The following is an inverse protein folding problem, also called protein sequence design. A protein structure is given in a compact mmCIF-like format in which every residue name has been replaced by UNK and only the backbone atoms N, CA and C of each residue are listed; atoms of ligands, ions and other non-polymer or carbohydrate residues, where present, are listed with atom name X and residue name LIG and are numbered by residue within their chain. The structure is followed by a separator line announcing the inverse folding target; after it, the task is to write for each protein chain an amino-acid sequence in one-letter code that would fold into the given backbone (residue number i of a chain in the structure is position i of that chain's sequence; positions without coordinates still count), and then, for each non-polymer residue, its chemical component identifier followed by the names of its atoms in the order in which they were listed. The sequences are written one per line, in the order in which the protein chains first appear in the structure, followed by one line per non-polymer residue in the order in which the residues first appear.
data_IF_441383762824
#
_entry.id   IF_441383762824
#
_cell.length_a   1.000
_cell.length_b   1.000
_cell.length_c   1.000
_cell.angle_alpha   90.00
_cell.angle_beta   90.00
_cell.angle_gamma   90.00
#
_symmetry.space_group_name_H-M   'P 1'
#
loop_
_entity.id
_entity.type
_entity.pdbx_description
1 polymer ?
#
# COMPACT_ATOMS: atom_id res chain seq x y z
N UNK A 1 16.12 20.65 31.14
CA UNK A 1 16.86 19.61 31.33
C UNK A 1 16.43 18.98 32.48
N UNK A 2 16.00 17.92 32.42
CA UNK A 2 15.10 16.37 33.20
C UNK A 2 15.59 15.06 32.54
N UNK A 3 16.27 14.87 33.51
CA UNK A 3 17.41 13.33 33.00
C UNK A 3 15.62 12.18 32.84
N UNK A 4 16.14 11.56 31.56
CA UNK A 4 15.29 10.57 31.39
C UNK A 4 16.20 9.39 31.71
N UNK A 5 15.03 8.61 32.13
CA UNK A 5 15.57 7.76 32.72
C UNK A 5 16.08 6.05 31.92
N UNK A 6 16.80 5.72 32.58
CA UNK A 6 17.88 4.12 31.66
C UNK A 6 16.91 3.09 31.76
N UNK A 7 16.19 3.06 32.69
CA UNK A 7 15.21 2.09 33.06
C UNK A 7 14.15 1.95 31.33
N UNK A 8 13.71 2.61 30.74
CA UNK A 8 13.06 2.52 29.77
C UNK A 8 13.77 2.29 28.11
N UNK A 9 15.17 2.20 28.24
CA UNK A 9 15.79 1.85 27.09
C UNK A 9 15.89 0.54 27.14
N UNK A 10 16.33 -0.07 28.15
CA UNK A 10 16.56 -1.71 28.61
C UNK A 10 15.33 -1.67 28.46
N UNK A 11 13.81 -1.35 28.83
CA UNK A 11 12.80 -2.64 28.27
C UNK A 11 12.36 -2.43 27.03
N UNK A 12 13.00 -1.55 26.03
CA UNK A 12 12.89 -1.51 24.62
C UNK A 12 13.96 -2.28 24.17
N UNK A 13 15.08 -2.54 24.54
CA UNK A 13 16.12 -3.39 24.16
C UNK A 13 15.53 -5.19 24.47
N UNK A 14 14.90 -5.29 25.60
CA UNK A 14 14.35 -6.70 25.64
C UNK A 14 12.66 -7.11 25.00
N UNK A 15 12.23 -5.78 24.32
CA UNK A 15 11.38 -6.35 23.14
C UNK A 15 11.81 -6.59 22.61
N UNK A 16 13.05 -5.84 21.73
CA UNK A 16 13.33 -6.40 20.07
C UNK A 16 14.19 -7.46 19.95
N UNK A 17 14.84 -7.80 21.17
CA UNK A 17 15.28 -9.39 21.16
C UNK A 17 14.68 -10.53 21.15
N UNK A 18 12.92 -10.16 21.71
CA UNK A 18 12.23 -11.23 21.53
C UNK A 18 11.75 -11.70 20.20
N UNK A 19 11.44 -10.58 19.66
CA UNK A 19 10.42 -10.36 18.40
C UNK A 19 11.70 -10.90 17.19
N UNK A 20 13.20 -10.26 17.41
CA UNK A 20 14.03 -11.03 16.58
C UNK A 20 14.48 -12.81 16.69
N UNK A 21 14.04 -13.37 17.76
CA UNK A 21 13.84 -14.79 17.81
C UNK A 21 12.82 -15.97 17.01
N UNK A 22 11.64 -14.46 16.71
CA UNK A 22 10.73 -15.42 15.89
C UNK A 22 11.34 -15.48 14.66
N UNK A 23 11.43 -14.27 14.39
CA UNK A 23 12.01 -14.02 12.80
C UNK A 23 13.07 -14.76 12.32
N UNK A 24 14.29 -15.09 13.38
CA UNK A 24 15.31 -16.06 12.76
C UNK A 24 14.82 -17.51 12.40
N UNK A 25 14.35 -18.07 13.07
CA UNK A 25 13.59 -19.34 12.48
C UNK A 25 13.61 -19.96 11.29
N UNK A 26 12.62 -18.74 10.53
CA UNK A 26 12.34 -18.45 8.97
C UNK A 26 13.53 -18.52 7.52
N UNK A 27 14.15 -17.66 8.62
CA UNK A 27 15.59 -17.44 7.45
C UNK A 27 16.62 -18.82 7.41
N UNK A 28 16.85 -19.22 8.20
CA UNK A 28 18.09 -20.37 8.28
C UNK A 28 17.20 -21.44 7.62
N UNK A 29 16.55 -21.38 7.00
CA UNK A 29 16.09 -22.54 5.69
C UNK A 29 16.18 -22.40 4.44
N UNK A 30 17.21 -21.00 3.96
CA UNK A 30 17.14 -21.00 2.62
C UNK A 30 18.42 -20.91 2.19
N UNK A 31 19.79 -21.70 2.96
CA UNK A 31 20.99 -21.52 2.34
C UNK A 31 21.14 -23.18 2.53
N UNK A 32 20.88 -23.86 2.04
CA UNK A 32 21.57 -24.90 1.05
C UNK A 32 21.01 -25.12 -0.33
N UNK A 33 21.83 -25.09 -1.21
CA UNK A 33 21.72 -25.89 -2.42
C UNK A 33 21.51 -24.86 -3.33
N UNK A 34 22.69 -24.48 -4.21
CA UNK A 34 22.67 -23.93 -5.52
C UNK A 34 24.10 -24.41 -6.27
N UNK A 35 24.65 -25.91 -6.24
CA UNK A 35 25.67 -26.16 -7.08
C UNK A 35 25.12 -27.13 -8.21
N UNK A 36 25.21 -26.81 -9.40
CA UNK A 36 25.44 -27.84 -10.85
C UNK A 36 24.88 -27.38 -12.26
N UNK A 37 25.81 -26.27 -12.75
CA UNK A 37 26.41 -26.75 -14.12
C UNK A 37 26.39 -26.87 -15.14
N UNK A 38 26.19 -25.98 -16.09
CA UNK A 38 26.74 -25.59 -17.61
C UNK A 38 26.09 -26.61 -18.49
N UNK A 39 25.50 -26.15 -19.83
CA UNK A 39 26.21 -26.05 -21.16
C UNK A 39 25.30 -26.14 -22.21
N UNK A 40 25.74 -25.05 -23.03
CA UNK A 40 25.64 -24.52 -24.71
C UNK A 40 24.04 -24.98 -25.04
N UNK A 41 23.76 -24.54 -25.92
CA UNK A 41 24.00 -24.29 -27.63
C UNK A 41 23.58 -22.93 -28.13
N UNK A 42 24.05 -22.30 -28.80
CA UNK A 42 23.57 -21.26 -29.91
C UNK A 42 22.93 -21.93 -31.38
N UNK A 43 21.82 -21.42 -31.68
CA UNK A 43 21.90 -20.99 -32.63
C UNK A 43 21.01 -19.52 -33.40
N UNK A 44 21.67 -19.25 -34.22
CA UNK A 44 20.96 -17.67 -35.10
C UNK A 44 19.69 -17.98 -35.54
N UNK A 45 18.83 -17.16 -35.61
CA UNK A 45 18.33 -16.65 -37.18
C UNK A 45 17.42 -15.08 -36.93
N UNK A 46 18.03 -13.79 -37.73
CA UNK A 46 17.65 -12.86 -38.29
C UNK A 46 16.31 -12.85 -38.98
N UNK A 47 15.17 -12.12 -38.19
CA UNK A 47 14.25 -11.76 -39.48
C UNK A 47 13.75 -10.54 -38.98
N UNK A 48 14.42 -9.31 -39.26
CA UNK A 48 13.49 -8.15 -39.55
C UNK A 48 12.02 -8.36 -40.19
N UNK A 49 10.63 -7.53 -39.45
CA UNK A 49 10.15 -7.00 -40.08
C UNK A 49 9.64 -5.81 -39.37
N UNK A 50 9.57 -4.85 -39.86
CA UNK A 50 8.96 -3.45 -39.13
C UNK A 50 7.17 -3.91 -38.81
N UNK A 51 6.84 -3.52 -37.75
CA UNK A 51 5.40 -2.87 -37.25
C UNK A 51 5.46 -1.88 -36.32
N UNK A 52 5.27 -0.65 -37.36
CA UNK A 52 4.96 0.70 -36.54
C UNK A 52 3.51 0.40 -36.55
N UNK A 53 2.95 0.30 -34.92
CA UNK A 53 1.71 0.79 -34.61
C UNK A 53 1.76 0.29 -33.56
N UNK A 54 1.79 0.15 -32.59
CA UNK A 54 1.56 -0.02 -31.09
C UNK A 54 2.23 0.54 -30.01
N UNK A 55 1.90 1.81 -29.84
CA UNK A 55 2.24 2.72 -28.96
C UNK A 55 1.95 3.20 -27.68
N UNK A 56 0.77 2.44 -27.18
CA UNK A 56 0.15 2.65 -26.26
C UNK A 56 -0.30 1.52 -25.31
N UNK A 57 0.09 0.47 -24.98
CA UNK A 57 -0.10 -0.56 -24.31
C UNK A 57 1.15 -1.11 -23.39
N UNK A 58 1.99 -0.45 -23.12
CA UNK A 58 3.32 -0.42 -22.35
C UNK A 58 3.72 0.30 -20.94
N UNK A 59 1.95 1.00 -20.51
CA UNK A 59 2.27 1.60 -19.32
C UNK A 59 1.79 0.39 -18.05
N UNK A 60 0.77 -0.35 -18.07
CA UNK A 60 0.60 -1.34 -17.10
C UNK A 60 1.40 -2.77 -17.38
N UNK A 61 1.45 -3.45 -16.05
CA UNK A 61 2.03 -4.22 -15.76
C UNK A 61 1.49 -5.38 -16.67
N UNK A 62 2.53 -6.25 -17.30
CA UNK A 62 2.56 -7.68 -18.49
C UNK A 62 2.38 -8.62 -17.76
N UNK A 63 1.98 -9.79 -17.76
CA UNK A 63 2.04 -11.13 -17.47
C UNK A 63 3.54 -11.50 -17.53
N UNK A 64 4.12 -12.22 -16.50
CA UNK A 64 5.39 -12.26 -16.40
C UNK A 64 6.43 -11.57 -16.58
N UNK A 65 6.30 -10.40 -16.24
CA UNK A 65 7.41 -9.40 -15.81
C UNK A 65 8.13 -9.29 -14.42
N UNK A 66 9.19 -9.67 -14.68
CA UNK A 66 10.24 -9.26 -13.53
C UNK A 66 10.65 -7.76 -13.62
N UNK A 67 9.78 -6.61 -12.41
CA UNK A 67 10.00 -5.23 -12.37
C UNK A 67 11.06 -4.75 -11.14
N UNK A 68 10.79 -5.91 -10.30
CA UNK A 68 11.53 -5.30 -8.57
C UNK A 68 13.32 -5.28 -8.94
N UNK A 69 13.63 -4.28 -8.56
CA UNK A 69 15.15 -3.65 -8.47
C UNK A 69 15.81 -4.91 -7.76
N UNK A 70 17.02 -5.10 -8.50
CA UNK A 70 18.16 -6.47 -8.41
C UNK A 70 19.31 -5.42 -7.53
N UNK A 71 19.34 -5.02 -6.08
CA UNK A 71 20.44 -3.99 -5.53
C UNK A 71 21.07 -5.20 -4.20
N UNK A 72 22.18 -4.45 -4.00
CA UNK A 72 22.94 -5.60 -2.75
C UNK A 72 22.72 -4.33 -1.52
N UNK A 73 23.30 -4.66 -0.19
CA UNK A 73 23.35 -4.04 0.52
C UNK A 73 24.88 -3.22 0.69
N UNK A 74 25.47 -3.18 -0.20
CA UNK A 74 26.68 -2.36 -0.67
C UNK A 74 26.15 -1.61 -1.51
N UNK A 75 25.15 -1.54 -2.47
CA UNK A 75 24.23 -0.65 -3.32
C UNK A 75 23.49 0.11 -2.55
N UNK A 76 23.41 -0.21 -1.21
CA UNK A 76 22.07 0.83 -0.41
C UNK A 76 23.10 2.27 -0.11
N UNK A 77 24.37 1.27 0.92
CA UNK A 77 25.06 2.33 1.36
C UNK A 77 25.77 3.42 0.47
N UNK A 78 26.71 2.68 -0.68
CA UNK A 78 27.14 3.75 -1.72
C UNK A 78 25.80 4.63 -2.10
N UNK A 79 24.22 4.55 -1.95
CA UNK A 79 23.54 5.48 -2.29
C UNK A 79 22.84 6.39 -1.65
N UNK A 80 23.31 5.92 -0.19
CA UNK A 80 22.46 6.70 1.08
C UNK A 80 23.96 7.62 1.51
N UNK A 81 25.19 7.18 1.19
CA UNK A 81 26.23 8.04 1.54
C UNK A 81 26.44 9.15 0.66
N UNK A 82 26.22 8.77 -0.64
CA UNK A 82 26.29 9.94 -1.87
C UNK A 82 25.42 10.22 -2.35
N UNK A 83 23.96 10.42 -1.81
CA UNK A 83 23.00 11.19 -1.96
C UNK A 83 22.39 11.72 -0.90
N UNK A 84 22.62 11.28 0.17
CA UNK A 84 22.45 12.31 1.44
C UNK A 84 23.43 12.39 2.19
N UNK A 85 24.36 12.30 2.33
CA UNK A 85 25.80 12.22 2.63
C UNK A 85 25.45 11.60 4.46
N UNK A 86 24.51 10.66 4.27
CA UNK A 86 24.06 9.93 5.74
C UNK A 86 25.38 8.83 5.99
N UNK A 87 25.97 8.27 7.07
CA UNK A 87 26.78 7.43 7.55
C UNK A 87 26.00 6.31 8.41
N UNK A 88 25.59 5.28 7.83
CA UNK A 88 24.79 4.25 8.25
C UNK A 88 25.64 3.65 9.33
N UNK A 89 24.55 3.16 10.36
CA UNK A 89 25.19 3.05 11.95
C UNK A 89 24.03 1.08 11.55
N UNK A 90 22.67 1.26 11.09
CA UNK A 90 21.90 -0.38 10.66
C UNK A 90 21.17 0.00 9.66
N UNK A 91 21.13 -0.98 9.02
CA UNK A 91 20.18 -1.00 7.70
C UNK A 91 19.36 -2.28 7.73
N UNK A 92 18.21 -2.34 7.61
CA UNK A 92 16.94 -3.39 7.49
C UNK A 92 16.25 -3.56 6.46
N UNK A 93 15.88 -4.34 5.90
CA UNK A 93 15.18 -4.71 4.69
C UNK A 93 13.63 -4.72 5.09
N UNK A 94 13.13 -4.16 4.41
CA UNK A 94 11.41 -3.91 5.21
C UNK A 94 10.32 -4.50 3.61
N UNK A 95 9.70 -5.49 4.11
CA UNK A 95 8.85 -5.80 3.50
C UNK A 95 8.00 -5.33 2.10
N UNK A 96 8.31 -5.45 0.87
CA UNK A 96 7.54 -4.70 0.23
C UNK A 96 7.11 -5.70 -1.18
N UNK A 97 6.35 -4.75 -2.05
CA UNK A 97 5.38 -5.91 -3.17
C UNK A 97 6.46 -6.06 -4.50
N UNK A 98 6.91 -4.73 -4.71
CA UNK A 98 7.66 -4.71 -6.28
C UNK A 98 9.09 -3.76 -5.84
N UNK A 99 8.82 -2.70 -5.15
CA UNK A 99 10.52 -2.46 -4.63
C UNK A 99 11.23 -2.58 -3.65
N UNK A 100 12.16 -1.96 -3.71
CA UNK A 100 13.10 -2.40 -2.72
C UNK A 100 12.96 -0.90 -1.61
N UNK A 101 12.82 -1.68 0.03
CA UNK A 101 12.36 -0.62 0.84
C UNK A 101 13.72 -1.02 2.04
N UNK A 102 14.47 -0.04 2.17
CA UNK A 102 15.11 -0.07 3.68
C UNK A 102 15.30 0.72 4.33
N UNK A 103 14.64 0.40 5.92
CA UNK A 103 14.91 1.35 7.20
C UNK A 103 16.36 1.43 7.68
N UNK A 104 16.86 3.00 7.34
CA UNK A 104 17.99 3.34 7.62
C UNK A 104 18.31 4.09 8.88
N UNK A 105 19.12 3.46 10.19
CA UNK A 105 19.42 4.05 10.94
C UNK A 105 20.66 5.23 11.33
N UNK A 106 20.89 6.22 10.95
CA UNK A 106 22.18 6.94 10.80
C UNK A 106 22.89 6.85 11.85
N UNK A 107 24.44 6.92 12.01
CA UNK A 107 25.37 6.53 12.97
C UNK A 107 25.39 8.51 13.25
N UNK A 108 24.20 8.28 14.60
CA UNK A 108 23.94 10.06 15.25
C UNK A 108 25.03 10.24 16.00
N UNK A 109 26.99 9.86 15.93
CA UNK A 109 27.55 10.68 16.55
C UNK A 109 28.48 11.04 15.02
N UNK A 110 28.17 10.75 13.57
CA UNK A 110 28.75 11.60 12.93
C UNK A 110 27.46 12.70 12.71
N UNK A 111 28.23 13.83 11.98
CA UNK A 111 27.88 15.00 11.63
C UNK A 111 27.53 15.01 10.32
N UNK A 112 26.17 14.80 9.71
CA UNK A 112 25.76 15.00 8.41
C UNK A 112 25.86 16.26 7.94
N UNK A 113 26.49 16.49 6.54
CA UNK A 113 26.53 17.59 5.89
C UNK A 113 25.21 18.61 5.38
N UNK A 114 23.95 17.35 4.81
CA UNK A 114 23.69 17.90 4.26
C UNK A 114 21.97 18.16 5.12
N UNK A 115 21.73 16.98 6.13
CA UNK A 115 20.31 16.74 7.13
C UNK A 115 21.32 17.63 8.38
N UNK A 116 20.97 18.74 8.42
CA UNK A 116 20.79 19.83 9.54
C UNK A 116 20.24 19.55 10.72
N UNK A 117 19.17 18.74 10.62
CA UNK A 117 18.50 18.36 12.18
C UNK A 117 18.15 16.71 11.54
N UNK A 118 18.35 15.59 11.93
CA UNK A 118 18.33 14.23 11.75
C UNK A 118 16.88 13.94 12.65
N UNK A 119 16.62 13.16 11.80
CA UNK A 119 14.81 12.67 11.99
C UNK A 119 15.11 11.47 13.19
N UNK A 120 14.76 11.58 14.16
CA UNK A 120 15.20 10.45 15.33
C UNK A 120 14.93 9.33 14.80
N UNK A 121 13.71 8.81 14.13
CA UNK A 121 13.63 7.84 14.24
C UNK A 121 13.91 7.11 12.77
N UNK A 122 15.22 7.59 11.86
CA UNK A 122 15.65 6.74 11.17
C UNK A 122 14.84 7.29 9.66
N UNK A 123 15.16 6.64 8.95
CA UNK A 123 14.70 6.62 7.06
C UNK A 123 14.72 5.89 6.46
N UNK A 124 13.29 5.65 5.59
CA UNK A 124 13.19 4.33 4.13
C UNK A 124 13.55 5.16 3.44
N UNK A 125 14.64 4.12 2.54
CA UNK A 125 15.35 4.50 1.18
C UNK A 125 14.22 3.52 0.46
N UNK A 126 13.88 4.55 -0.14
CA UNK A 126 12.73 3.14 -1.71
C UNK A 126 13.81 3.16 -2.48
N UNK A 127 13.91 3.00 -3.50
CA UNK A 127 14.28 1.70 -4.94
C UNK A 127 13.35 1.10 -5.16
N UNK A 128 12.36 2.35 -6.44
CA UNK A 128 11.11 1.74 -6.87
C UNK A 128 11.54 0.63 -8.04
N UNK A 129 10.38 -0.06 -8.13
CA UNK A 129 10.89 -1.08 -9.26
C UNK A 129 10.67 -0.29 -10.88
N UNK A 130 11.14 -1.35 -11.84
CA UNK A 130 12.08 -0.49 -13.31
C UNK A 130 10.61 -0.02 -13.99
N UNK A 131 9.49 -0.51 -13.55
CA UNK A 131 8.13 0.16 -14.63
C UNK A 131 7.73 1.59 -13.67
N UNK A 132 7.73 1.96 -12.89
CA UNK A 132 7.41 3.08 -11.95
C UNK A 132 8.62 4.30 -12.16
N UNK A 133 9.72 3.60 -12.07
CA UNK A 133 10.64 4.53 -12.27
C UNK A 133 11.09 5.36 -13.61
N UNK A 134 10.73 4.42 -14.38
CA UNK A 134 9.87 5.42 -15.68
C UNK A 134 9.11 6.52 -15.68
N UNK A 135 8.25 6.98 -14.97
CA UNK A 135 7.22 7.88 -14.57
C UNK A 135 7.95 8.83 -13.58
N UNK A 136 8.87 9.57 -13.81
CA UNK A 136 9.32 10.56 -13.16
C UNK A 136 8.51 11.82 -12.21
N UNK A 137 7.65 12.22 -13.46
CA UNK A 137 6.89 13.39 -13.18
C UNK A 137 5.96 13.07 -11.91
N UNK A 138 5.52 11.33 -11.97
CA UNK A 138 4.23 10.95 -11.50
C UNK A 138 4.81 11.06 -9.51
N UNK A 139 6.20 10.55 -9.42
CA UNK A 139 6.89 10.34 -8.44
C UNK A 139 7.67 11.77 -7.84
N UNK A 140 7.21 12.86 -8.65
CA UNK A 140 7.84 14.13 -8.05
C UNK A 140 6.44 14.49 -7.56
N UNK A 141 5.32 13.98 -8.51
CA UNK A 141 3.80 14.32 -7.90
C UNK A 141 3.48 13.60 -6.34
N UNK A 142 3.98 12.20 -6.44
CA UNK A 142 3.66 11.25 -4.67
C UNK A 142 4.93 12.42 -3.76
N UNK A 143 5.84 12.82 -4.28
CA UNK A 143 6.13 13.64 -3.37
C UNK A 143 5.73 15.15 -2.87
N UNK A 144 5.29 15.57 -3.66
CA UNK A 144 4.67 17.00 -3.29
C UNK A 144 3.17 16.77 -2.85
N UNK A 145 2.16 15.29 -2.95
CA UNK A 145 1.29 14.76 -2.15
C UNK A 145 1.86 14.76 -0.67
N UNK A 146 3.18 14.16 -0.29
CA UNK A 146 3.02 13.82 0.87
C UNK A 146 3.13 15.00 1.57
N UNK A 147 4.13 16.11 1.21
CA UNK A 147 4.44 17.05 1.81
C UNK A 147 3.39 18.49 1.99
N UNK A 148 2.04 17.93 0.97
CA UNK A 148 1.14 18.74 1.19
C UNK A 148 0.32 18.45 2.30
N UNK A 149 -0.10 17.07 2.27
CA UNK A 149 -0.31 16.48 3.36
C UNK A 149 -0.23 16.57 4.61
N UNK A 150 1.47 16.98 4.74
CA UNK A 150 1.96 17.07 5.96
C UNK A 150 1.50 18.52 6.80
N UNK A 151 1.48 19.20 5.95
CA UNK A 151 1.09 20.34 6.13
C UNK A 151 -0.53 20.76 6.18
N UNK A 152 -1.37 19.90 5.58
CA UNK A 152 -2.79 19.77 6.14
C UNK A 152 -2.88 19.11 7.65
N UNK A 153 -1.61 18.87 8.52
CA UNK A 153 -1.52 18.21 9.49
C UNK A 153 -2.28 16.39 9.56
N UNK A 154 -2.21 15.96 8.38
CA UNK A 154 -1.57 14.60 8.23
C UNK A 154 -0.22 14.19 8.25
N UNK A 155 -0.34 12.88 9.17
CA UNK A 155 0.84 12.72 9.74
C UNK A 155 1.34 11.40 8.13
N UNK A 156 2.44 11.29 8.21
CA UNK A 156 2.69 10.56 6.66
C UNK A 156 4.38 11.11 6.70
N UNK A 157 5.10 10.16 5.79
CA UNK A 157 6.17 10.01 5.36
C UNK A 157 6.70 11.59 4.44
N UNK A 158 7.91 12.08 5.56
CA UNK A 158 8.38 13.42 4.81
C UNK A 158 9.31 13.35 3.71
N UNK A 159 9.50 13.47 2.41
CA UNK A 159 10.65 13.75 1.56
C UNK A 159 11.35 14.25 1.78
N UNK A 160 12.94 12.99 1.48
CA UNK A 160 14.19 14.51 2.51
C UNK A 160 15.12 14.50 0.62
N UNK A 161 15.38 16.08 0.68
CA UNK A 161 15.79 16.17 -0.49
C UNK A 161 17.17 15.48 -0.42
N UNK A 162 17.92 15.63 -1.39
CA UNK A 162 19.26 15.04 -1.83
C UNK A 162 20.29 16.13 -2.20
N UNK A 163 21.51 15.78 -2.06
CA UNK A 163 22.87 16.76 -2.34
C UNK A 163 22.71 17.76 -3.19
N UNK A 164 21.56 17.01 -4.75
CA UNK A 164 21.22 18.43 -5.34
C UNK A 164 20.36 19.13 -4.73
N UNK A 165 19.22 18.81 -3.97
CA UNK A 165 18.07 19.45 -3.71
C UNK A 165 16.55 18.63 -4.31
N UNK A 166 16.83 17.72 -4.80
CA UNK A 166 16.18 17.28 -5.48
C UNK A 166 15.46 16.02 -4.43
N UNK A 167 13.90 15.35 -4.66
CA UNK A 167 13.77 14.91 -3.74
C UNK A 167 13.30 13.22 -3.78
N UNK A 168 14.32 12.71 -4.89
CA UNK A 168 14.78 12.01 -5.76
C UNK A 168 15.80 11.72 -6.28
N UNK A 169 16.48 10.68 -7.27
CA UNK A 169 17.14 10.81 -8.15
C UNK A 169 17.29 9.01 -8.79
N UNK A 170 17.56 9.43 -10.19
CA UNK A 170 17.79 8.20 -11.29
C UNK A 170 18.62 7.87 -11.07
N UNK A 171 19.01 6.34 -10.83
CA UNK A 171 20.42 5.38 -10.39
C UNK A 171 19.93 4.79 -11.30
N UNK A 172 21.60 4.40 -12.07
CA UNK A 172 21.98 3.07 -12.92
C UNK A 172 22.37 2.01 -11.74
N UNK A 173 21.54 0.75 -11.94
CA UNK A 173 22.25 0.03 -10.83
C UNK A 173 22.37 -1.04 -11.21
N UNK A 174 22.97 -2.41 -11.54
CA UNK A 174 22.97 -3.47 -12.35
C UNK A 174 22.36 -3.89 -13.82
N UNK A 175 22.63 -2.52 -14.45
CA UNK A 175 22.02 -2.50 -15.81
C UNK A 175 20.81 -2.14 -16.07
N UNK A 176 19.93 -1.86 -15.00
CA UNK A 176 18.81 -0.69 -14.94
C UNK A 176 18.94 0.51 -14.39
N UNK A 177 17.58 1.37 -14.58
CA UNK A 177 17.36 2.48 -14.38
C UNK A 177 16.63 2.44 -13.11
N UNK A 178 16.27 3.18 -11.76
CA UNK A 178 15.89 2.78 -10.88
C UNK A 178 15.71 4.54 -10.08
N UNK A 179 14.49 4.89 -9.98
CA UNK A 179 14.12 6.10 -8.67
C UNK A 179 14.64 5.40 -7.20
N UNK A 180 15.69 6.33 -6.66
CA UNK A 180 16.09 6.54 -5.72
C UNK A 180 15.08 7.23 -4.85
N UNK A 181 14.32 7.12 -3.80
CA UNK A 181 14.41 8.25 -2.67
C UNK A 181 14.01 7.99 -1.40
N UNK A 182 14.51 9.33 -0.32
CA UNK A 182 15.38 8.87 1.25
C UNK A 182 13.69 9.94 2.11
N UNK A 183 13.15 8.65 2.46
CA UNK A 183 11.30 9.42 3.11
C UNK A 183 12.00 9.17 5.00
N UNK A 184 11.10 10.20 5.69
CA UNK A 184 11.63 9.99 7.16
C UNK A 184 10.35 8.78 7.34
N UNK A 185 10.89 8.09 8.08
CA UNK A 185 10.40 6.63 8.80
C UNK A 185 9.13 7.46 9.97
N UNK A 186 7.98 6.80 9.73
CA UNK A 186 6.53 7.26 10.70
C UNK A 186 6.52 6.37 11.66
N UNK A 187 6.71 6.55 12.61
CA UNK A 187 7.25 5.81 14.04
C UNK A 187 5.46 5.14 14.52
N UNK A 188 5.50 4.00 14.75
CA UNK A 188 4.35 3.58 15.30
C UNK A 188 3.95 1.91 14.61
N UNK A 189 2.81 1.42 15.26
CA UNK A 189 2.73 0.01 15.27
C UNK A 189 1.58 -0.28 14.04
N UNK A 190 1.97 -1.42 13.22
CA UNK A 190 1.29 -1.27 11.99
C UNK A 190 -0.20 -1.87 12.84
N UNK A 191 -1.49 -1.43 11.69
CA UNK A 191 -2.62 -2.25 11.94
C UNK A 191 -3.46 -3.31 11.95
N UNK A 192 -2.14 -4.00 11.58
CA UNK A 192 -2.85 -5.62 11.46
C UNK A 192 -1.89 -6.24 12.58
N UNK A 193 -1.18 -5.87 13.67
CA UNK A 193 -0.42 -5.87 14.46
C UNK A 193 -1.13 -5.75 16.03
N UNK A 194 -2.37 -5.17 15.58
CA UNK A 194 -3.38 -4.53 16.76
C UNK A 194 -4.50 -5.27 16.81
N UNK A 195 -5.40 -5.41 17.76
CA UNK A 195 -6.71 -6.03 17.97
C UNK A 195 -7.86 -5.14 17.32
N UNK A 196 -8.41 -5.24 16.18
CA UNK A 196 -9.66 -4.87 15.65
C UNK A 196 -10.37 -4.70 16.03
N UNK A 197 -10.82 -3.43 17.15
CA UNK A 197 -12.07 -2.82 18.24
C UNK A 197 -12.71 -2.13 17.02
N UNK A 198 -14.19 -1.84 17.60
CA UNK A 198 -14.76 -1.06 16.75
C UNK A 198 -14.83 0.26 16.89
N UNK A 199 -14.04 0.82 17.81
CA UNK A 199 -13.39 1.70 17.82
C UNK A 199 -12.35 2.25 16.77
N UNK A 200 -11.47 1.37 16.94
CA UNK A 200 -10.40 1.52 15.71
C UNK A 200 -10.60 1.71 14.33
N UNK A 201 -12.01 0.89 14.07
CA UNK A 201 -12.34 0.52 12.51
C UNK A 201 -13.40 1.94 12.33
N UNK A 202 -13.73 2.72 13.37
CA UNK A 202 -14.76 3.92 13.54
C UNK A 202 -13.35 4.73 13.33
N UNK A 203 -12.09 5.13 14.03
CA UNK A 203 -11.25 6.04 14.19
C UNK A 203 -10.60 5.98 12.45
N UNK A 204 -10.48 4.74 11.86
CA UNK A 204 -9.78 4.29 10.28
C UNK A 204 -10.75 5.30 9.82
N UNK A 205 -11.94 5.00 9.62
CA UNK A 205 -13.24 5.75 8.37
C UNK A 205 -12.87 6.90 8.73
N UNK A 206 -13.10 7.77 9.86
CA UNK A 206 -12.67 9.28 10.68
C UNK A 206 -11.22 9.60 9.43
N UNK A 207 -10.43 8.77 9.72
CA UNK A 207 -9.14 9.30 9.55
C UNK A 207 -8.80 9.19 7.76
N UNK A 208 -9.22 8.80 7.29
CA UNK A 208 -9.42 8.43 5.80
C UNK A 208 -9.96 9.25 5.23
N UNK A 209 -11.63 9.66 5.92
CA UNK A 209 -12.02 11.20 5.68
C UNK A 209 -11.64 12.16 5.66
N UNK A 210 -10.60 12.49 6.65
CA UNK A 210 -9.51 13.64 6.93
C UNK A 210 -8.85 13.51 5.60
N UNK A 211 -8.55 12.53 5.47
CA UNK A 211 -7.39 12.56 3.97
C UNK A 211 -8.16 12.85 2.38
N UNK A 212 -9.24 12.72 2.48
CA UNK A 212 -10.14 12.77 0.99
C UNK A 212 -10.36 14.16 1.33
N UNK A 213 -10.68 14.24 2.54
CA UNK A 213 -11.02 16.36 2.71
C UNK A 213 -9.79 16.89 2.68
N UNK A 214 -8.81 17.05 2.99
CA UNK A 214 -7.38 17.80 2.50
C UNK A 214 -7.11 17.37 0.97
N UNK A 215 -7.30 16.29 0.71
CA UNK A 215 -6.86 15.93 -0.87
C UNK A 215 -8.09 17.12 -1.53
N UNK A 216 -9.21 17.34 -1.38
CA UNK A 216 -10.16 18.12 -2.66
C UNK A 216 -9.66 19.25 -3.32
N UNK A 217 -8.61 20.32 -2.38
CA UNK A 217 -7.58 20.51 -3.02
C UNK A 217 -6.73 20.99 -3.67
N UNK A 218 -5.98 19.64 -3.74
CA UNK A 218 -4.64 19.47 -4.37
C UNK A 218 -4.73 18.91 -5.02
N UNK A 219 -3.95 18.79 -6.64
CA UNK A 219 -3.84 19.00 -8.05
C UNK A 219 -2.55 18.90 -8.46
N UNK A 220 -2.51 18.13 -9.20
CA UNK A 220 -0.73 17.88 -9.94
C UNK A 220 -1.37 17.19 -11.35
N UNK A 221 -0.91 17.59 -12.57
CA UNK A 221 -1.10 16.83 -13.53
C UNK A 221 -0.69 15.86 -14.24
N UNK A 222 0.22 15.34 -13.41
CA UNK A 222 0.71 14.07 -14.01
C UNK A 222 -0.27 12.60 -12.87
N UNK A 223 -1.13 12.94 -12.33
CA UNK A 223 -2.34 12.13 -12.01
C UNK A 223 -3.15 12.39 -12.79
N UNK A 224 -3.39 12.99 -14.30
CA UNK A 224 -4.68 12.84 -14.93
C UNK A 224 -4.10 12.13 -15.83
N UNK A 225 -2.98 11.61 -16.11
CA UNK A 225 -2.77 10.84 -17.54
C UNK A 225 -2.01 9.04 -16.91
N UNK A 226 -2.12 9.03 -15.10
CA UNK A 226 -1.36 8.26 -14.75
C UNK A 226 -2.06 6.89 -14.32
N UNK A 227 -2.12 5.87 -14.74
CA UNK A 227 -2.55 3.99 -14.92
C UNK A 227 -1.94 3.46 -14.63
N UNK A 228 -2.50 2.82 -13.46
CA UNK A 228 -1.87 1.55 -12.73
C UNK A 228 -2.90 0.25 -13.11
N UNK A 229 -2.48 -0.98 -12.81
CA UNK A 229 -3.68 -2.31 -12.78
C UNK A 229 -3.84 -1.86 -11.14
N UNK A 230 -3.55 -1.43 -10.11
CA UNK A 230 -4.36 -1.24 -8.90
C UNK A 230 -5.00 -0.17 -8.82
N UNK A 231 -5.15 0.37 -9.71
CA UNK A 231 -6.82 1.68 -9.69
C UNK A 231 -7.86 0.26 -10.20
N UNK A 232 -9.24 0.74 -9.70
CA UNK A 232 -10.28 -0.03 -9.68
C UNK A 232 -11.11 0.45 -10.80
N UNK A 233 -10.61 1.05 -11.59
CA UNK A 233 -10.83 1.37 -13.39
C UNK A 233 -10.09 0.31 -13.85
N UNK A 234 -9.22 -0.46 -13.52
CA UNK A 234 -8.05 -1.40 -14.51
C UNK A 234 -9.26 -2.48 -14.23
N UNK A 235 -10.32 -2.93 -13.03
CA UNK A 235 -10.60 -3.99 -12.71
C UNK A 235 -10.97 -5.07 -14.19
N UNK A 236 -11.30 -4.85 -15.09
CA UNK A 236 -11.66 -4.98 -16.65
C UNK A 236 -10.19 -5.93 -17.03
N UNK A 237 -8.91 -5.36 -16.73
CA UNK A 237 -7.98 -6.14 -17.31
C UNK A 237 -7.57 -7.60 -16.02
N UNK A 238 -8.23 -7.57 -15.02
CA UNK A 238 -8.26 -8.85 -14.10
C UNK A 238 -8.07 -9.73 -15.28
N UNK A 239 -9.05 -9.76 -16.60
CA UNK A 239 -9.37 -11.03 -17.03
C UNK A 239 -8.22 -11.52 -17.88
N UNK A 240 -6.89 -10.85 -17.82
CA UNK A 240 -6.01 -11.51 -18.45
C UNK A 240 -4.97 -12.14 -17.34
N UNK A 241 -5.42 -12.32 -16.65
CA UNK A 241 -4.45 -12.61 -15.16
C UNK A 241 -5.50 -14.20 -14.43
N UNK A 242 -6.71 -14.18 -14.94
CA UNK A 242 -7.85 -15.15 -14.30
C UNK A 242 -7.02 -16.57 -14.64
N UNK A 243 -6.16 -16.82 -15.65
CA UNK A 243 -5.77 -18.11 -15.66
C UNK A 243 -4.80 -18.67 -14.23
N UNK A 244 -4.11 -17.85 -13.42
CA UNK A 244 -3.87 -17.97 -12.29
C UNK A 244 -5.15 -18.76 -11.25
N UNK A 245 -6.29 -18.88 -11.24
CA UNK A 245 -6.92 -19.61 -10.67
C UNK A 245 -7.48 -20.82 -11.02
N UNK A 246 -7.51 -21.83 -10.49
CA UNK A 246 -7.35 -23.14 -10.63
C UNK A 246 -8.43 -23.98 -10.08
N UNK A 247 -9.34 -22.78 -9.11
CA UNK A 247 -10.69 -23.07 -9.12
C UNK A 247 -11.68 -22.47 -9.65
N UNK A 248 -12.58 -23.64 -10.62
CA UNK A 248 -13.16 -23.16 -11.89
C UNK A 248 -14.13 -22.21 -10.82
N UNK A 249 -14.72 -22.41 -9.38
CA UNK A 249 -16.40 -21.95 -8.67
C UNK A 249 -15.48 -20.58 -8.65
N UNK A 250 -14.32 -19.97 -8.20
CA UNK A 250 -13.92 -18.27 -7.21
C UNK A 250 -13.39 -18.23 -8.90
N UNK A 251 -13.07 -18.97 -9.84
CA UNK A 251 -12.93 -18.15 -11.28
C UNK A 251 -14.21 -17.74 -12.01
N UNK A 252 -15.42 -18.34 -11.53
CA UNK A 252 -16.85 -17.62 -12.07
C UNK A 252 -17.20 -16.92 -11.48
N UNK A 253 -17.28 -16.37 -9.86
CA UNK A 253 -17.16 -15.35 -9.18
C UNK A 253 -16.41 -14.16 -9.74
N UNK A 254 -15.31 -14.11 -9.78
CA UNK A 254 -14.42 -13.29 -10.38
C UNK A 254 -14.98 -12.18 -11.43
N UNK A 255 -15.14 -13.41 -12.61
CA UNK A 255 -15.66 -13.01 -13.62
C UNK A 255 -17.14 -12.35 -13.84
N UNK A 256 -17.96 -12.72 -13.12
CA UNK A 256 -19.18 -12.19 -12.15
C UNK A 256 -19.07 -10.68 -11.58
N UNK A 257 -18.18 -10.33 -10.97
CA UNK A 257 -17.75 -9.28 -10.28
C UNK A 257 -17.15 -8.13 -11.16
N UNK A 258 -16.53 -9.08 -11.99
CA UNK A 258 -15.36 -8.01 -13.14
C UNK A 258 -17.26 -7.27 -13.65
N UNK A 259 -18.07 -8.22 -14.26
CA UNK A 259 -18.71 -7.97 -15.72
C UNK A 259 -20.20 -6.61 -14.79
N UNK A 260 -20.13 -7.10 -13.69
CA UNK A 260 -21.30 -6.40 -12.09
C UNK A 260 -20.12 -5.18 -12.27
N UNK A 261 -19.05 -4.61 -11.89
CA UNK A 261 -18.42 -4.11 -12.05
C UNK A 261 -18.31 -3.03 -13.43
N UNK A 262 -17.79 -3.36 -14.25
CA UNK A 262 -18.64 -2.61 -15.72
C UNK A 262 -19.97 -2.19 -15.71
N UNK A 263 -20.67 -2.94 -15.30
CA UNK A 263 -21.92 -2.84 -15.62
C UNK A 263 -22.35 -1.43 -14.64
N UNK A 264 -22.32 -1.28 -13.28
CA UNK A 264 -23.09 -0.90 -12.35
C UNK A 264 -22.12 0.27 -12.01
N UNK A 265 -20.51 0.51 -12.42
CA UNK A 265 -19.63 1.20 -11.74
C UNK A 265 -19.15 1.74 -12.77
N UNK A 266 -18.42 1.52 -13.66
CA UNK A 266 -17.76 1.82 -14.85
C UNK A 266 -18.47 2.73 -15.78
N UNK A 267 -19.74 1.99 -16.31
CA UNK A 267 -20.63 2.57 -17.41
C UNK A 267 -20.81 4.50 -16.66
N UNK A 268 -21.10 4.16 -14.89
CA UNK A 268 -21.52 5.81 -14.31
C UNK A 268 -20.23 6.91 -13.97
N UNK A 269 -19.01 6.36 -14.24
CA UNK A 269 -17.91 6.58 -13.24
C UNK A 269 -17.67 7.97 -14.13
N UNK A 270 -17.90 9.16 -14.96
CA UNK A 270 -17.82 10.10 -15.67
C UNK A 270 -19.47 11.46 -14.39
N UNK A 271 -20.02 10.39 -14.12
CA UNK A 271 -21.14 11.29 -12.56
C UNK A 271 -20.53 11.47 -11.78
N UNK A 272 -19.43 10.38 -11.03
CA UNK A 272 -18.94 10.84 -9.53
C UNK A 272 -18.00 11.05 -9.65
N UNK A 273 -17.70 12.13 -8.27
CA UNK A 273 -16.97 13.11 -8.04
C UNK A 273 -15.88 12.67 -8.03
N UNK A 274 -14.74 12.70 -8.62
CA UNK A 274 -13.48 12.45 -8.78
C UNK A 274 -12.59 13.16 -8.27
N UNK A 275 -11.45 13.10 -7.55
CA UNK A 275 -9.88 13.58 -6.95
C UNK A 275 -9.13 12.61 -6.89
N UNK A 276 -7.64 12.95 -6.39
CA UNK A 276 -6.57 12.64 -6.05
C UNK A 276 -6.97 11.64 -5.08
N UNK A 277 -6.84 9.90 -4.55
CA UNK A 277 -6.72 9.31 -3.66
C UNK A 277 -5.57 8.47 -3.37
N UNK A 278 -5.69 8.02 -1.98
CA UNK A 278 -4.32 7.25 -1.40
C UNK A 278 -4.50 5.66 -2.62
N UNK A 279 -5.39 5.61 -2.37
CA UNK A 279 -5.87 4.16 -3.38
C UNK A 279 -5.28 2.74 -3.20
N UNK A 280 -4.76 2.68 -1.97
CA UNK A 280 -4.10 1.35 -1.29
C UNK A 280 -4.26 1.70 0.33
N UNK A 281 -5.34 2.04 0.61
CA UNK A 281 -5.84 2.31 2.54
C UNK A 281 -5.75 0.69 3.17
N UNK A 282 -4.90 0.30 2.91
CA UNK A 282 -4.92 -1.63 3.62
C UNK A 282 -4.41 -0.96 4.83
N UNK A 283 -4.21 -2.40 5.74
CA UNK A 283 -3.77 -2.77 7.09
C UNK A 283 -2.36 -2.39 7.41
N UNK A 284 -1.57 -2.54 5.87
CA UNK A 284 0.43 -2.15 6.05
C UNK A 284 0.21 -1.20 6.03
N UNK A 285 -0.31 -0.49 5.72
CA UNK A 285 -0.27 1.26 5.27
C UNK A 285 -0.54 2.08 6.22
N UNK A 286 -1.68 1.70 7.29
CA UNK A 286 -1.40 2.35 8.47
C UNK A 286 -0.90 2.30 9.94
N UNK A 287 -0.38 3.32 10.14
CA UNK A 287 0.31 3.43 11.47
C UNK A 287 -0.60 3.23 12.58
N UNK A 288 -0.60 2.81 13.31
CA UNK A 288 -1.66 3.42 14.75
C UNK A 288 -0.80 3.40 16.25
N UNK A 289 -1.59 3.94 16.65
CA UNK A 289 -0.89 4.55 18.66
C UNK A 289 -2.00 4.11 19.54
N UNK A 290 -1.35 4.01 20.28
CA UNK A 290 -2.30 3.74 21.63
C UNK A 290 -3.18 5.20 22.40
N UNK A 291 -4.51 5.50 22.36
CA UNK A 291 -5.13 6.53 22.92
C UNK A 291 -5.11 7.11 23.99
N UNK A 292 -4.17 8.35 24.30
CA UNK A 292 -3.47 8.49 25.80
C UNK A 292 -5.17 9.12 26.69
N UNK A 293 -6.27 9.20 25.99
CA UNK A 293 -7.11 9.30 26.80
C UNK A 293 -8.54 8.65 26.86
N UNK A 294 -8.04 7.05 26.37
CA UNK A 294 -8.92 5.95 26.71
C UNK A 294 -8.32 5.20 27.87
N UNK A 295 -8.95 4.85 29.48
CA UNK A 295 -8.61 4.18 30.26
C UNK A 295 -8.45 3.25 30.03
N UNK A 296 -8.76 2.47 28.35
CA UNK A 296 -9.31 1.02 27.83
C UNK A 296 -8.03 0.50 27.36
N UNK A 297 -6.72 1.36 26.76
CA UNK A 297 -5.71 1.49 25.96
C UNK A 297 -6.01 0.72 24.63
N UNK A 298 -7.06 1.65 23.97
CA UNK A 298 -7.45 1.51 22.79
C UNK A 298 -6.61 2.17 22.01
N UNK A 299 -6.58 1.92 20.54
CA UNK A 299 -5.78 2.17 19.08
C UNK A 299 -6.61 3.21 18.61
N UNK A 300 -6.02 3.84 18.01
CA UNK A 300 -6.33 4.68 17.21
C UNK A 300 -5.19 5.22 16.14
N UNK A 301 -6.24 5.69 14.69
CA UNK A 301 -4.70 6.29 13.46
C UNK A 301 -4.00 7.30 13.79
N UNK A 302 -2.86 6.67 13.29
CA UNK A 302 -1.78 8.02 14.28
C UNK A 302 -1.62 8.62 12.47
N UNK A 303 -1.07 7.70 11.54
CA UNK A 303 -0.85 8.34 9.85
C UNK A 303 -1.04 7.07 9.21
N UNK A 304 -0.72 7.38 8.05
CA UNK A 304 -0.61 6.96 6.49
C UNK A 304 0.65 6.59 6.50
N UNK A 305 1.38 5.61 5.78
CA UNK A 305 2.50 5.47 5.09
C UNK A 305 2.09 4.83 2.93
N UNK A 306 2.57 4.77 2.37
CA UNK A 306 3.03 3.89 1.33
C UNK A 306 2.15 4.85 0.15
N UNK A 307 2.37 5.14 -0.50
CA UNK A 307 1.95 6.71 -1.88
C UNK A 307 2.09 6.26 -3.00
N UNK A 308 2.71 4.74 -3.46
CA UNK A 308 2.81 4.23 -4.79
C UNK A 308 1.15 4.21 -5.60
N UNK A 309 0.19 3.71 -4.98
CA UNK A 309 -0.61 4.19 -5.44
C UNK A 309 -1.40 4.83 -5.32
N UNK A 310 -1.46 6.01 -5.29
CA UNK A 310 -1.99 7.32 -5.29
C UNK A 310 -2.33 7.73 -7.05
N UNK A 311 -3.64 7.77 -7.17
CA UNK A 311 -4.25 8.04 -8.38
C UNK A 311 -5.49 9.00 -8.16
N UNK A 312 -5.86 9.54 -9.44
CA UNK A 312 -6.72 10.11 -9.92
C UNK A 312 -8.25 9.49 -9.93
N UNK A 313 -9.35 9.16 -9.02
CA UNK A 313 -10.33 8.46 -9.39
C UNK A 313 -11.64 8.82 -8.36
N UNK A 314 -12.35 8.35 -8.81
CA UNK A 314 -13.94 8.63 -7.63
C UNK A 314 -13.41 8.67 -6.47
N UNK A 315 -13.81 9.33 -5.81
CA UNK A 315 -14.16 9.03 -4.13
C UNK A 315 -14.53 7.94 -3.38
N UNK A 316 -15.35 7.52 -4.36
CA UNK A 316 -16.12 6.20 -4.06
C UNK A 316 -15.16 4.69 -3.96
N UNK A 317 -14.16 5.15 -4.86
CA UNK A 317 -13.07 4.00 -5.21
C UNK A 317 -12.17 3.77 -3.66
N UNK A 318 -11.99 5.30 -2.87
CA UNK A 318 -11.11 5.02 -1.88
C UNK A 318 -12.10 4.21 -0.63
N UNK A 319 -12.86 4.71 -0.67
CA UNK A 319 -13.53 3.89 0.47
C UNK A 319 -14.02 2.68 0.12
N UNK A 320 -14.13 1.99 -0.75
CA UNK A 320 -14.47 0.47 -1.64
C UNK A 320 -13.29 -0.08 -1.07
N UNK A 321 -12.08 0.86 -1.22
CA UNK A 321 -10.74 -0.02 -1.26
C UNK A 321 -10.23 -0.17 0.34
N UNK A 322 -10.53 1.02 0.97
CA UNK A 322 -10.57 1.08 2.74
C UNK A 322 -11.65 -0.23 3.25
N UNK A 323 -12.74 0.14 3.16
CA UNK A 323 -13.80 -0.90 3.91
C UNK A 323 -13.03 -2.14 3.71
N UNK A 324 -12.52 -2.73 2.56
CA UNK A 324 -12.66 -4.17 1.54
C UNK A 324 -11.47 -4.48 3.22
N UNK A 325 -10.11 -3.79 3.22
CA UNK A 325 -9.15 -4.09 4.09
C UNK A 325 -9.73 -4.06 5.09
N UNK A 326 -10.55 -3.03 5.92
CA UNK A 326 -11.17 -3.23 7.18
C UNK A 326 -11.94 -4.24 7.74
N UNK A 327 -12.93 -4.80 6.50
CA UNK A 327 -13.61 -6.23 6.86
C UNK A 327 -12.27 -7.38 6.56
N UNK A 328 -11.91 -7.54 6.12
CA UNK A 328 -10.19 -8.30 5.61
C UNK A 328 -10.10 -8.64 7.57
N UNK A 329 -9.38 -7.49 8.18
CA UNK A 329 -8.87 -7.60 9.35
C UNK A 329 -10.31 -7.86 10.55
N UNK A 330 -11.36 -7.67 10.15
CA UNK A 330 -12.01 -7.74 11.17
C UNK A 330 -13.30 -8.94 11.12
N UNK A 331 -12.72 -9.91 10.19
CA UNK A 331 -13.30 -11.12 9.72
C UNK A 331 -15.06 -10.86 9.36
N UNK A 332 -15.46 -9.94 9.22
CA UNK A 332 -16.60 -9.91 9.77
C UNK A 332 -17.52 -8.34 8.35
N UNK A 333 -17.68 -9.02 7.36
CA UNK A 333 -19.02 -7.77 6.77
C UNK A 333 -19.60 -6.82 7.54
N UNK A 334 -20.38 -7.22 8.55
CA UNK A 334 -21.10 -5.81 9.47
C UNK A 334 -20.29 -5.09 9.95
N UNK A 335 -18.89 -5.52 10.30
CA UNK A 335 -17.24 -4.61 10.58
C UNK A 335 -17.50 -3.05 9.75
N UNK A 336 -17.85 -3.20 8.67
CA UNK A 336 -17.74 -2.36 7.30
C UNK A 336 -18.93 -0.96 8.06
N UNK A 337 -19.64 -1.53 8.86
CA UNK A 337 -21.15 0.04 9.67
C UNK A 337 -19.75 0.31 10.15
N UNK A 338 -18.88 0.07 10.91
CA UNK A 338 -18.25 1.19 12.22
C UNK A 338 -17.25 1.74 11.28
N UNK A 339 -16.46 1.42 10.10
CA UNK A 339 -15.60 2.40 9.52
C UNK A 339 -16.36 3.51 8.65
N UNK A 340 -18.11 2.59 8.13
CA UNK A 340 -18.60 3.45 7.50
C UNK A 340 -18.95 4.74 9.03
N UNK A 341 -19.41 4.77 9.72
CA UNK A 341 -19.70 5.80 11.01
C UNK A 341 -18.54 6.58 11.12
N UNK A 342 -17.45 6.31 10.79
CA UNK A 342 -16.31 7.28 10.80
C UNK A 342 -16.47 8.03 9.88
N UNK A 343 -16.29 7.46 8.59
CA UNK A 343 -16.10 8.05 7.60
C UNK A 343 -17.37 9.31 7.20
N UNK A 344 -18.87 8.74 7.46
CA UNK A 344 -19.49 9.84 7.36
C UNK A 344 -20.02 10.66 8.26
N UNK A 345 -19.66 10.52 9.52
CA UNK A 345 -19.29 11.72 10.50
C UNK A 345 -18.48 12.89 9.84
N UNK A 346 -17.24 12.37 9.17
CA UNK A 346 -16.24 13.84 8.61
C UNK A 346 -16.98 13.93 7.35
N UNK A 347 -17.26 13.18 6.67
CA UNK A 347 -17.67 13.45 4.97
C UNK A 347 -19.17 12.71 5.16
N UNK A 348 -20.24 13.23 4.28
CA UNK A 348 -21.22 12.41 3.56
C UNK A 348 -20.94 11.64 2.45
N UNK A 349 -21.78 10.74 2.20
CA UNK A 349 -21.44 9.74 1.09
C UNK A 349 -23.07 9.82 1.02
N UNK A 350 -23.52 10.00 -0.57
CA UNK A 350 -24.72 10.26 -1.34
C UNK A 350 -25.45 8.94 -1.59
N UNK A 351 -26.75 8.82 -1.49
CA UNK A 351 -27.40 7.55 -1.04
C UNK A 351 -27.09 6.54 -2.44
N UNK A 352 -27.11 7.09 -3.81
CA UNK A 352 -26.74 6.69 -5.21
C UNK A 352 -24.74 5.63 -5.06
N UNK A 353 -23.95 6.68 -4.21
CA UNK A 353 -22.70 6.28 -4.18
C UNK A 353 -22.85 5.16 -3.15
N UNK A 354 -23.23 5.24 -2.39
CA UNK A 354 -23.33 4.23 -0.94
C UNK A 354 -23.60 2.92 -1.56
N UNK A 355 -24.52 2.86 -2.35
CA UNK A 355 -25.28 1.26 -3.42
C UNK A 355 -24.39 1.05 -4.56
N UNK A 356 -23.02 1.80 -4.67
CA UNK A 356 -21.96 1.37 -5.58
C UNK A 356 -20.81 0.74 -4.43
N UNK A 357 -20.86 0.88 -2.96
CA UNK A 357 -19.90 0.25 -2.22
C UNK A 357 -19.46 -1.29 -2.64
N UNK A 358 -20.83 -2.12 -2.51
CA UNK A 358 -20.68 -3.55 -2.48
C UNK A 358 -19.93 -4.00 -3.76
N UNK A 359 -19.88 -3.15 -5.13
CA UNK A 359 -19.04 -3.50 -6.16
C UNK A 359 -17.79 -3.15 -6.00
N UNK A 360 -17.89 -1.68 -5.35
CA UNK A 360 -16.38 -1.33 -5.16
C UNK A 360 -15.69 -2.54 -4.44
N UNK A 361 -16.00 -2.69 -3.36
CA UNK A 361 -15.26 -3.63 -2.36
C UNK A 361 -15.20 -5.23 -3.17
N UNK A 362 -16.55 -5.59 -3.43
CA UNK A 362 -15.97 -6.99 -4.50
C UNK A 362 -14.59 -6.95 -5.37
N UNK A 363 -14.87 -6.00 -5.99
CA UNK A 363 -13.96 -5.61 -7.03
C UNK A 363 -12.55 -5.66 -6.92
N UNK A 364 -12.45 -4.96 -5.01
CA UNK A 364 -10.81 -4.75 -4.88
C UNK A 364 -10.72 -5.92 -4.14
N UNK A 365 -11.27 -6.87 -3.16
CA UNK A 365 -11.09 -8.20 -3.19
C UNK A 365 -10.86 -9.43 -4.16
N UNK A 366 -11.59 -9.08 -5.45
CA UNK A 366 -11.17 -9.95 -6.26
C UNK A 366 -9.84 -9.65 -7.04
N UNK A 367 -9.60 -8.27 -7.37
CA UNK A 367 -8.19 -7.50 -7.16
C UNK A 367 -6.95 -8.04 -6.74
N UNK A 368 -7.20 -8.37 -5.28
CA UNK A 368 -6.22 -8.49 -4.39
C UNK A 368 -6.07 -9.70 -4.19
N UNK A 369 -7.09 -10.45 -4.77
CA UNK A 369 -6.82 -12.07 -4.50
C UNK A 369 -6.01 -12.86 -5.78
N UNK A 370 -6.80 -12.44 -7.07
CA UNK A 370 -6.18 -12.87 -8.38
C UNK A 370 -4.69 -12.47 -8.55
N UNK A 371 -4.53 -10.79 -7.90
CA UNK A 371 -2.88 -10.51 -8.10
C UNK A 371 -1.95 -11.08 -7.51
N UNK A 372 -2.38 -11.43 -5.96
CA UNK A 372 -1.69 -12.07 -5.14
C UNK A 372 -1.22 -13.48 -5.13
N UNK A 373 -2.52 -13.89 -6.17
CA UNK A 373 -2.27 -15.85 -6.65
C UNK A 373 -1.17 -15.70 -7.90
N UNK A 374 -1.10 -14.41 -8.30
CA UNK A 374 -0.28 -14.00 -9.93
C UNK A 374 1.07 -13.69 -9.11
N UNK A 375 1.47 -13.44 -8.36
CA UNK A 375 2.46 -12.69 -7.62
C UNK A 375 3.45 -13.77 -6.81
N UNK A 376 2.35 -15.02 -6.66
CA UNK A 376 2.93 -16.01 -5.94
C UNK A 376 3.48 -17.19 -6.95
N UNK A 377 2.53 -17.46 -8.15
CA UNK A 377 2.92 -18.12 -9.19
C UNK A 377 3.90 -17.79 -9.98
N UNK A 378 4.76 -16.43 -9.69
CA UNK A 378 6.13 -16.11 -10.45
C UNK A 378 7.39 -16.05 -9.07
N UNK A 379 6.88 -15.37 -7.92
CA UNK A 379 8.01 -16.24 -6.62
C UNK A 379 6.89 -16.51 -5.99
N UNK A 380 7.01 -18.37 -5.83
CA UNK A 380 6.95 -18.58 -4.50
C UNK A 380 7.48 -18.79 -3.34
N UNK A 381 8.17 -18.18 -3.40
CA UNK A 381 8.49 -18.02 -1.66
C UNK A 381 7.98 -16.89 -1.87
N UNK A 382 7.44 -16.21 -1.61
CA UNK A 382 6.66 -15.06 -1.05
C UNK A 382 5.44 -15.07 -0.75
N UNK A 383 5.84 -15.83 0.25
CA UNK A 383 3.93 -16.12 1.14
C UNK A 383 3.57 -15.06 1.34
N UNK A 384 4.15 -13.66 1.62
CA UNK A 384 3.33 -12.34 1.94
C UNK A 384 2.16 -12.11 1.22
N UNK A 385 2.12 -12.39 -0.34
CA UNK A 385 0.96 -11.95 -0.78
C UNK A 385 0.04 -13.08 -0.52
N UNK A 386 -0.05 -14.24 -0.29
CA UNK A 386 -1.12 -15.05 0.24
C UNK A 386 -1.68 -14.79 1.08
N UNK A 387 -1.85 -13.85 2.30
CA UNK A 387 -1.51 -13.50 3.69
C UNK A 387 -3.45 -13.25 4.00
N UNK A 388 -3.76 -12.62 2.52
CA UNK A 388 -5.29 -12.13 2.41
C UNK A 388 -6.05 -13.67 1.95
N UNK A 389 -5.46 -14.65 1.26
CA UNK A 389 -6.41 -15.57 0.36
C UNK A 389 -7.17 -16.10 1.05
N UNK A 390 -7.00 -16.74 2.37
CA UNK A 390 -7.72 -17.63 3.27
C UNK A 390 -9.17 -16.84 3.17
N UNK A 391 -9.05 -16.15 4.26
CA UNK A 391 -10.24 -14.91 4.48
C UNK A 391 -10.62 -14.11 3.22
N UNK A 392 -10.36 -13.49 2.73
CA UNK A 392 -10.82 -13.22 1.59
C UNK A 392 -11.20 -13.92 0.43
N UNK A 393 -11.34 -14.76 0.09
CA UNK A 393 -12.09 -15.94 -0.63
C UNK A 393 -13.49 -16.42 0.30
N UNK A 394 -13.92 -16.26 1.63
CA UNK A 394 -14.35 -16.51 2.61
C UNK A 394 -15.68 -14.89 2.41
N UNK A 395 -14.79 -14.06 2.56
CA UNK A 395 -15.59 -12.60 2.37
C UNK A 395 -16.18 -12.64 1.59
N UNK A 396 -15.53 -13.09 0.35
CA UNK A 396 -16.20 -12.13 -1.31
C UNK A 396 -17.07 -13.35 -1.52
N UNK A 397 -16.95 -14.70 -0.99
CA UNK A 397 -18.29 -15.30 -1.27
C UNK A 397 -19.54 -15.09 -0.76
N UNK A 398 -19.41 -14.81 0.59
CA UNK A 398 -20.28 -14.38 1.30
C UNK A 398 -21.04 -13.12 1.10
N UNK A 399 -20.08 -11.75 0.54
CA UNK A 399 -20.47 -10.68 0.08
C UNK A 399 -21.06 -10.66 -1.10
N UNK A 400 -20.91 -11.95 -2.06
CA UNK A 400 -21.61 -11.95 -3.22
C UNK A 400 -22.59 -12.97 -3.70
N UNK A 401 -23.08 -13.26 -2.92
CA UNK A 401 -23.77 -14.29 -2.18
C UNK A 401 -24.99 -13.28 -1.48
N UNK A 402 -25.21 -12.52 -0.44
CA UNK A 402 -25.95 -11.79 0.09
C UNK A 402 -26.79 -10.48 -1.12
N UNK A 403 -27.82 -10.74 -0.98
CA UNK A 403 -28.59 -9.44 -1.75
C UNK A 403 -27.78 -8.14 -1.38
N UNK A 404 -27.53 -7.64 -2.46
CA UNK A 404 -26.88 -6.40 -2.19
C UNK A 404 -27.86 -5.23 -1.76
N UNK A 405 -29.07 -4.64 -1.35
CA UNK A 405 -29.74 -4.43 -0.34
C UNK A 405 -29.67 -4.83 0.85
N UNK A 406 -29.18 -5.97 1.20
CA UNK A 406 -29.15 -6.77 2.85
C UNK A 406 -27.62 -6.58 3.15
N UNK A 407 -26.58 -6.17 2.31
CA UNK A 407 -25.21 -5.99 3.05
C UNK A 407 -25.50 -4.31 3.23
N UNK A 408 -26.08 -3.59 2.38
CA UNK A 408 -25.98 -1.71 2.91
C UNK A 408 -27.02 -1.62 3.98
N UNK A 409 -27.83 -2.67 4.36
CA UNK A 409 -29.09 -2.55 5.15
C UNK A 409 -27.83 -2.87 6.64
N UNK A 410 -27.46 -3.72 6.23
CA UNK A 410 -26.21 -4.36 7.48
C UNK A 410 -24.85 -2.99 7.70
N UNK A 411 -24.68 -2.67 6.56
CA UNK A 411 -23.63 -1.41 7.32
C UNK A 411 -24.35 -0.50 7.74
N UNK A 412 -25.57 0.41 7.22
CA UNK A 412 -26.13 1.44 7.52
C UNK A 412 -26.47 1.67 8.96
N UNK A 413 -27.07 0.15 9.63
CA UNK A 413 -28.08 -0.09 10.44
C UNK A 413 -26.65 -0.34 11.78
N UNK A 414 -25.55 -0.59 11.34
CA UNK A 414 -24.57 -0.95 12.19
C UNK A 414 -24.42 0.20 12.77
N UNK A 415 -23.90 1.38 11.34
CA UNK A 415 -23.42 2.59 11.86
C UNK A 415 -23.90 3.47 12.76
N UNK A 416 -25.59 3.76 12.44
CA UNK A 416 -26.54 4.15 12.87
C UNK A 416 -26.86 3.69 15.03
N UNK A 417 -26.14 2.65 14.55
CA UNK A 417 -26.57 2.11 16.10
C UNK A 417 -24.92 2.22 17.25
N UNK A 418 -23.97 2.11 16.12
CA UNK A 418 -22.72 2.78 17.04
C UNK A 418 -23.00 4.47 16.77
N UNK A 419 -23.30 4.95 16.28
CA UNK A 419 -23.26 6.29 16.45
C UNK A 419 -24.06 7.09 17.71
N UNK A 420 -25.12 6.29 18.15
CA UNK A 420 -26.55 6.14 18.82
C UNK A 420 -25.66 5.82 20.15
N UNK A 421 -25.04 5.52 19.99
CA UNK A 421 -24.22 5.04 21.71
C UNK A 421 -23.34 5.41 21.90
N UNK A 422 -22.24 5.80 21.25
CA UNK A 422 -21.45 6.87 21.14
C UNK A 422 -21.69 8.38 21.72
N UNK A 423 -22.77 8.55 21.49
CA UNK A 423 -23.31 10.73 21.94
C UNK A 423 -23.99 9.86 23.61
N UNK A 424 -24.14 9.29 24.64
CA UNK A 424 -24.75 8.45 25.90
C UNK A 424 -23.19 8.33 26.70
#
# INVERSE_FOLDING_TARGET
MEQWNNVELTSLRKKSYTLNHEYDLANKCVVANNNSDASNAADNNDNDNNDSNNANTSELLQPGSNIKPKVTAENVESLVRRLYGITINEIKELISYDDRNYLIQPDWNIKNPIIATPWPHGYVLKILNALDSKKTDFIDAQNQLMIYLSKEGIVCPTPITNVNGKYFSVEHINGADYVVRLLEFVPGQMFHEVEKSNYLLYKSGEYIAKIDRALKNFHHDAYDTHKTLWMLESIPQLRDFLYVLQDHDRKAIVEEIIDSFESNVLNKIDELEKQIIHGDYNEQNIIVEQSKSSASGEYKVKGIIDFGDTNKSPIIFEIGIALTYMILQAKSLKSGGYFLAGYTDIRPISNDERLLLKYCVAARLAQSLVMGAYTHSLDPSNEYVLVTQEEGWKIIEELWRNRFADIDEVWQTTADKYLTQSVK
#
